data_IF_881197017188
#
_entry.id   IF_881197017188
#
_cell.length_a   1.000
_cell.length_b   1.000
_cell.length_c   1.000
_cell.angle_alpha   90.00
_cell.angle_beta   90.00
_cell.angle_gamma   90.00
#
_symmetry.space_group_name_H-M   'P 1'
#
loop_
_entity.id
_entity.type
_entity.pdbx_description
1 polymer ?
#
# COMPACT_ATOMS: atom_id res chain seq x y z
N UNK A 1 25.40 5.85 10.77
CA UNK A 1 23.99 6.07 10.40
C UNK A 1 23.31 4.63 10.26
N UNK A 2 24.12 3.56 9.75
CA UNK A 2 23.30 2.42 9.14
C UNK A 2 22.83 1.69 10.29
N UNK A 3 24.04 1.68 11.30
CA UNK A 3 23.45 1.09 13.05
C UNK A 3 22.99 1.53 13.79
N UNK A 4 22.14 2.86 13.66
CA UNK A 4 21.28 3.09 14.40
C UNK A 4 19.80 2.51 15.03
N UNK A 5 19.53 2.53 16.10
CA UNK A 5 18.51 2.43 16.74
C UNK A 5 17.32 2.51 15.76
N UNK A 6 16.01 1.84 15.55
CA UNK A 6 14.96 2.22 15.07
C UNK A 6 13.91 3.70 15.49
N UNK A 7 13.80 3.82 16.48
CA UNK A 7 13.44 4.71 16.86
C UNK A 7 14.62 6.60 16.26
N UNK A 8 15.25 5.94 16.22
CA UNK A 8 16.50 7.31 15.89
C UNK A 8 16.12 7.16 14.47
N UNK A 9 16.21 6.37 13.93
CA UNK A 9 15.85 6.40 12.30
C UNK A 9 14.23 6.94 11.70
N UNK A 10 13.45 6.47 12.95
CA UNK A 10 11.88 7.54 12.61
C UNK A 10 11.87 8.88 12.69
N UNK A 11 12.96 9.24 14.02
CA UNK A 11 12.80 10.41 14.13
C UNK A 11 13.58 11.25 13.17
N UNK A 12 14.88 11.07 12.73
CA UNK A 12 16.05 11.66 11.55
C UNK A 12 15.05 11.78 10.15
N UNK A 13 13.92 10.88 9.89
CA UNK A 13 13.19 10.68 8.28
C UNK A 13 12.26 11.49 9.00
N UNK A 14 11.33 11.34 9.98
CA UNK A 14 10.50 12.78 10.14
C UNK A 14 10.97 13.93 10.60
N UNK A 15 12.12 14.35 10.97
CA UNK A 15 12.49 15.60 10.87
C UNK A 15 12.95 15.67 9.42
N UNK A 16 13.62 14.77 8.25
CA UNK A 16 13.91 15.20 7.10
C UNK A 16 12.14 15.68 6.25
N UNK A 17 11.54 14.98 7.03
CA UNK A 17 9.99 15.01 6.06
C UNK A 17 8.88 16.21 6.94
N UNK A 18 10.32 17.12 7.71
CA UNK A 18 9.85 18.07 8.26
C UNK A 18 10.24 19.10 7.12
N UNK A 19 11.14 19.40 6.02
CA UNK A 19 12.16 20.27 5.82
C UNK A 19 11.37 20.84 4.84
N UNK A 20 11.37 22.29 4.14
CA UNK A 20 10.88 22.89 3.00
C UNK A 20 11.30 22.58 2.06
N UNK A 21 12.53 22.19 1.75
CA UNK A 21 13.31 21.65 0.68
C UNK A 21 14.30 20.33 0.88
N UNK A 22 13.89 19.16 0.16
CA UNK A 22 13.90 17.90 0.58
C UNK A 22 15.42 17.22 -0.66
N UNK A 23 15.56 17.85 -1.15
CA UNK A 23 16.51 17.37 -2.15
C UNK A 23 17.48 17.29 -1.76
N UNK A 24 19.09 17.54 -1.00
CA UNK A 24 19.65 17.34 -0.34
C UNK A 24 19.38 15.94 0.76
N UNK A 25 18.21 16.29 1.52
CA UNK A 25 17.96 15.55 2.72
C UNK A 25 17.69 14.03 2.26
N UNK A 26 17.21 14.26 0.56
CA UNK A 26 17.00 12.68 0.49
C UNK A 26 18.01 12.17 -0.30
N UNK A 27 19.39 12.36 0.07
CA UNK A 27 20.15 12.07 -0.45
C UNK A 27 21.00 11.13 1.09
N UNK A 28 20.54 11.81 2.20
CA UNK A 28 21.37 11.82 3.33
C UNK A 28 20.26 10.40 3.78
N UNK A 29 19.11 10.45 3.06
CA UNK A 29 18.72 9.14 4.01
C UNK A 29 18.67 7.99 2.92
N UNK A 30 19.34 7.99 1.65
CA UNK A 30 19.07 7.25 0.63
C UNK A 30 19.74 5.82 1.35
N UNK A 31 20.52 5.66 2.07
CA UNK A 31 21.06 4.17 2.40
C UNK A 31 20.34 3.93 3.64
N UNK A 32 19.38 4.54 3.92
CA UNK A 32 17.82 4.35 4.90
C UNK A 32 17.19 3.39 4.25
N UNK A 33 16.74 3.65 3.15
CA UNK A 33 15.70 3.83 2.47
C UNK A 33 15.34 1.97 2.42
N UNK A 34 16.22 1.18 2.12
CA UNK A 34 15.63 -0.07 2.35
C UNK A 34 14.87 -0.37 4.07
N UNK A 35 15.73 -0.01 4.94
CA UNK A 35 14.85 -0.03 6.52
C UNK A 35 13.92 0.82 6.68
N UNK A 36 13.78 1.88 5.84
CA UNK A 36 12.67 2.82 5.99
C UNK A 36 11.36 1.70 5.09
N UNK A 37 11.59 1.45 4.24
CA UNK A 37 10.79 0.52 3.64
C UNK A 37 10.21 -0.59 4.68
N UNK A 38 11.25 -1.22 5.45
CA UNK A 38 11.06 -2.61 6.22
C UNK A 38 9.34 -1.49 7.68
N UNK A 39 10.50 -0.37 8.05
CA UNK A 39 9.79 0.39 9.15
C UNK A 39 7.84 1.20 8.98
N UNK A 40 8.33 1.31 7.48
CA UNK A 40 6.89 2.40 7.34
C UNK A 40 6.43 3.64 8.57
N UNK A 41 7.02 3.83 9.20
CA UNK A 41 6.93 4.99 9.66
C UNK A 41 5.76 5.67 9.33
N UNK A 42 4.77 6.26 10.48
CA UNK A 42 3.70 7.08 10.18
C UNK A 42 4.72 8.43 9.47
N UNK A 43 3.80 8.70 8.12
CA UNK A 43 4.90 9.85 7.94
C UNK A 43 3.99 11.32 8.43
N UNK A 44 4.56 12.73 8.53
CA UNK A 44 3.52 13.70 8.47
C UNK A 44 2.72 13.71 7.54
N UNK A 45 1.62 14.62 8.01
CA UNK A 45 0.66 14.94 7.07
C UNK A 45 0.85 16.44 6.88
N UNK A 46 1.13 16.68 5.19
CA UNK A 46 1.53 17.58 4.68
C UNK A 46 0.35 17.77 3.24
N UNK A 47 0.02 18.86 3.13
CA UNK A 47 -1.38 19.46 1.99
C UNK A 47 -0.80 18.52 0.89
N UNK A 48 0.29 18.04 0.81
CA UNK A 48 0.54 17.73 -1.12
C UNK A 48 0.31 16.32 -0.88
N UNK A 49 0.52 15.71 0.49
CA UNK A 49 0.39 14.32 0.84
C UNK A 49 -0.95 13.94 0.70
N UNK A 50 -1.91 14.95 1.76
CA UNK A 50 -3.25 14.92 1.76
C UNK A 50 -4.13 14.80 0.87
N UNK A 51 -3.68 15.66 -0.13
CA UNK A 51 -4.27 15.79 -1.67
C UNK A 51 -3.96 14.79 -2.40
N UNK A 52 -3.04 14.36 -2.51
CA UNK A 52 -2.25 12.86 -3.38
C UNK A 52 -2.75 11.77 -2.90
N UNK A 53 -3.07 11.28 -1.37
CA UNK A 53 -3.27 10.35 -1.00
C UNK A 53 -3.78 9.16 -1.13
N UNK A 54 -5.30 9.55 -2.09
CA UNK A 54 -6.36 8.66 -2.70
C UNK A 54 -5.81 8.08 -4.09
N UNK A 55 -4.69 9.00 -4.54
CA UNK A 55 -3.86 8.41 -6.27
C UNK A 55 -2.28 7.94 -5.48
N UNK A 56 -2.60 7.49 -4.24
CA UNK A 56 -0.90 7.03 -4.36
C UNK A 56 -0.43 5.80 -4.82
N UNK A 57 -1.15 4.94 -5.28
CA UNK A 57 -1.23 3.91 -5.98
C UNK A 57 -0.94 4.21 -7.32
N UNK A 58 -0.93 5.70 -8.28
CA UNK A 58 -0.68 5.96 -9.34
C UNK A 58 0.40 6.83 -9.76
N UNK A 59 1.51 6.84 -8.28
CA UNK A 59 2.19 7.87 -8.23
C UNK A 59 3.20 7.63 -8.79
N UNK A 60 4.30 7.27 -9.76
CA UNK A 60 5.45 6.68 -9.99
C UNK A 60 6.46 7.36 -10.40
N UNK A 61 7.96 7.11 -9.97
CA UNK A 61 9.22 8.13 -10.28
C UNK A 61 9.12 8.87 -11.40
N UNK A 62 9.43 10.00 -11.78
CA UNK A 62 9.80 11.06 -13.35
C UNK A 62 10.69 9.93 -14.15
N UNK A 63 11.48 9.50 -13.72
CA UNK A 63 12.54 8.26 -14.96
C UNK A 63 11.04 7.66 -15.68
N UNK A 64 10.66 7.04 -15.01
CA UNK A 64 9.54 5.73 -15.22
C UNK A 64 7.91 6.04 -15.93
N UNK A 65 7.85 7.22 -16.17
CA UNK A 65 6.54 7.95 -16.70
C UNK A 65 6.96 8.18 -17.85
N UNK A 66 6.00 8.04 -18.18
CA UNK A 66 6.17 8.42 -20.03
C UNK A 66 4.35 9.30 -20.85
N UNK A 67 4.09 9.91 -21.67
CA UNK A 67 3.10 10.25 -21.92
C UNK A 67 2.18 9.27 -22.56
N UNK A 68 0.68 9.61 -22.22
CA UNK A 68 0.21 8.00 -22.29
C UNK A 68 -0.05 7.08 -21.22
N UNK A 69 0.86 6.96 -20.38
CA UNK A 69 1.17 6.20 -19.48
C UNK A 69 -0.52 6.39 -18.39
N UNK A 70 -1.35 5.82 -17.75
CA UNK A 70 -1.94 5.98 -17.05
C UNK A 70 -1.56 6.43 -15.42
N UNK A 71 -0.76 6.96 -15.54
CA UNK A 71 0.86 7.31 -13.73
C UNK A 71 0.18 9.12 -13.39
N UNK A 72 0.86 9.32 -12.74
CA UNK A 72 0.96 10.45 -12.43
C UNK A 72 2.49 10.63 -11.79
N UNK A 73 3.71 11.68 -12.66
CA UNK A 73 4.97 11.68 -12.74
C UNK A 73 4.95 12.54 -11.18
N UNK A 74 5.76 11.40 -10.09
CA UNK A 74 6.31 12.23 -9.02
C UNK A 74 6.38 14.10 -8.87
N UNK A 75 7.14 14.12 -10.07
CA UNK A 75 7.53 15.84 -10.87
C UNK A 75 6.02 16.89 -10.41
N UNK A 76 5.48 16.45 -10.81
CA UNK A 76 4.12 16.95 -11.16
C UNK A 76 3.37 17.12 -10.04
N UNK A 77 3.70 16.87 -8.85
CA UNK A 77 2.97 16.51 -8.06
C UNK A 77 3.22 18.41 -7.18
N UNK A 78 4.21 18.80 -6.67
CA UNK A 78 4.24 20.03 -5.97
C UNK A 78 3.88 21.11 -6.86
N UNK A 79 3.86 21.81 -8.01
CA UNK A 79 3.53 22.83 -8.57
C UNK A 79 2.07 22.27 -8.53
N UNK A 80 1.31 21.31 -8.92
CA UNK A 80 0.23 21.02 -8.51
C UNK A 80 -0.62 21.11 -7.36
N UNK A 81 -0.14 20.32 -6.16
CA UNK A 81 -0.49 20.97 -4.94
C UNK A 81 -0.69 22.46 -4.43
N UNK A 82 0.19 23.37 -5.28
CA UNK A 82 1.24 24.69 -4.84
C UNK A 82 0.08 25.30 -5.73
N UNK A 83 -0.43 25.10 -6.88
CA UNK A 83 -1.61 25.90 -7.85
C UNK A 83 -3.14 25.53 -6.75
N UNK A 84 -3.21 24.29 -6.22
CA UNK A 84 -4.31 23.90 -5.55
C UNK A 84 -4.84 24.87 -3.86
N UNK A 85 -3.64 24.43 -3.25
CA UNK A 85 -3.21 25.57 -2.24
C UNK A 85 -3.69 27.51 -2.36
N UNK A 86 -3.07 27.49 -3.36
CA UNK A 86 -3.12 29.20 -3.36
C UNK A 86 -4.68 29.68 -4.11
N UNK A 87 -4.78 28.63 -5.01
CA UNK A 87 -6.47 28.96 -5.07
C UNK A 87 -7.39 28.34 -4.47
N UNK A 88 -7.19 27.80 -3.62
CA UNK A 88 -8.44 27.83 -2.02
C UNK A 88 -8.30 28.98 -1.02
N UNK A 89 -7.07 29.15 -0.85
CA UNK A 89 -6.43 30.52 -0.35
C UNK A 89 -6.59 29.93 1.69
N UNK A 90 -7.65 30.92 1.85
CA UNK A 90 -8.47 30.26 3.71
C UNK A 90 -8.33 29.16 3.90
N UNK A 91 -9.15 28.52 2.66
CA UNK A 91 -9.72 26.98 2.83
C UNK A 91 -8.55 26.10 3.02
N UNK A 92 -7.42 26.05 2.48
CA UNK A 92 -6.24 25.42 2.74
C UNK A 92 -5.72 25.62 3.35
N UNK A 93 -5.18 27.22 4.34
CA UNK A 93 -4.52 27.35 5.47
C UNK A 93 -5.18 26.60 6.57
N UNK A 94 -7.01 26.40 6.52
CA UNK A 94 -7.32 25.72 7.69
C UNK A 94 -7.09 24.29 7.75
N UNK A 95 -7.56 23.63 6.56
CA UNK A 95 -6.82 22.56 6.39
C UNK A 95 -5.34 22.53 6.71
N UNK A 96 -4.81 23.08 6.88
CA UNK A 96 -3.08 22.36 6.90
C UNK A 96 -3.01 23.11 8.56
N UNK A 97 -3.64 23.75 8.58
CA UNK A 97 -3.78 23.79 10.81
C UNK A 97 -3.85 22.34 11.03
N UNK A 98 -5.38 21.91 10.56
CA UNK A 98 -5.58 20.66 10.81
C UNK A 98 -4.70 19.47 11.19
N UNK A 99 -4.19 19.51 9.99
CA UNK A 99 -3.42 18.04 9.91
C UNK A 99 -1.68 18.71 10.49
N UNK A 100 -1.66 19.63 11.19
CA UNK A 100 -0.23 20.19 11.55
C UNK A 100 0.04 19.03 13.00
N UNK A 101 1.42 18.82 12.83
CA UNK A 101 1.55 17.80 13.87
C UNK A 101 0.88 15.88 13.67
N UNK A 102 0.17 15.73 12.69
CA UNK A 102 -0.68 14.79 12.14
C UNK A 102 0.24 13.64 11.87
N UNK A 103 -0.27 12.44 11.40
CA UNK A 103 0.62 11.41 10.41
C UNK A 103 -0.84 10.30 9.88
N UNK A 104 0.22 9.81 8.58
CA UNK A 104 -0.86 9.09 7.66
C UNK A 104 -1.24 7.98 8.68
N UNK A 105 -1.11 7.86 9.50
CA UNK A 105 -1.83 6.84 10.37
C UNK A 105 -3.29 7.25 11.27
N UNK A 106 -3.64 8.91 10.59
CA UNK A 106 -5.02 9.36 11.36
C UNK A 106 -5.75 9.34 10.08
N UNK A 107 -6.51 8.02 9.96
CA UNK A 107 -7.30 7.77 9.48
C UNK A 107 -8.53 8.50 8.73
N UNK A 108 -9.18 8.75 10.15
CA UNK A 108 -10.24 9.91 10.24
C UNK A 108 -9.96 11.19 9.95
N UNK A 109 -8.85 11.66 10.55
CA UNK A 109 -8.81 13.07 9.85
C UNK A 109 -8.40 13.08 8.28
N UNK A 110 -7.47 12.35 7.98
CA UNK A 110 -7.48 12.09 6.36
C UNK A 110 -9.03 11.67 5.57
N UNK A 111 -9.73 11.28 6.07
CA UNK A 111 -11.39 11.02 5.49
C UNK A 111 -12.01 12.60 5.85
N UNK A 112 -11.80 13.14 7.10
CA UNK A 112 -12.97 14.53 7.42
C UNK A 112 -12.17 15.30 6.11
N UNK A 113 -10.87 16.00 6.49
CA UNK A 113 -9.77 16.81 5.82
C UNK A 113 -9.63 16.65 3.94
N UNK A 114 -9.98 15.07 3.72
CA UNK A 114 -10.01 14.79 2.36
C UNK A 114 -11.14 15.00 1.40
N UNK A 115 -12.53 14.51 2.66
CA UNK A 115 -13.53 15.23 2.36
C UNK A 115 -13.79 16.36 1.73
N UNK A 116 -13.21 17.39 2.31
CA UNK A 116 -13.10 19.23 1.72
C UNK A 116 -12.29 19.14 1.04
N UNK A 117 -10.89 18.91 1.02
CA UNK A 117 -9.77 18.93 -0.40
C UNK A 117 -10.18 18.62 -1.28
N UNK A 118 -10.47 17.01 -1.63
CA UNK A 118 -10.25 16.65 -2.53
C UNK A 118 -11.08 17.26 -4.24
N UNK A 119 -12.48 17.48 -3.54
CA UNK A 119 -13.56 18.10 -4.32
C UNK A 119 -13.35 19.32 -5.07
N UNK A 120 -12.85 20.33 -3.98
CA UNK A 120 -12.45 21.43 -4.14
C UNK A 120 -10.98 21.60 -4.93
N UNK A 121 -10.41 20.78 -4.89
CA UNK A 121 -8.58 20.55 -5.78
C UNK A 121 -9.63 20.09 -6.91
N UNK A 122 -10.46 19.12 -7.40
CA UNK A 122 -10.72 18.86 -8.74
C UNK A 122 -11.42 19.70 -9.41
N UNK A 123 -12.07 20.99 -8.56
CA UNK A 123 -12.75 22.20 -9.73
C UNK A 123 -11.43 23.08 -9.64
N UNK A 124 -10.76 23.15 -9.07
CA UNK A 124 -9.25 24.00 -9.00
C UNK A 124 -8.46 23.45 -10.70
N UNK A 125 -8.53 21.87 -10.53
CA UNK A 125 -7.71 21.43 -11.21
C UNK A 125 -8.42 22.12 -12.97
N UNK A 126 -9.92 21.55 -12.95
CA UNK A 126 -10.87 21.44 -14.31
C UNK A 126 -10.37 22.42 -14.69
N UNK A 127 -10.50 24.14 -13.87
CA UNK A 127 -9.89 25.05 -14.58
C UNK A 127 -8.94 25.69 -15.21
N UNK A 128 -7.79 24.68 -15.68
CA UNK A 128 -6.85 24.64 -16.18
C UNK A 128 -5.53 25.37 -16.34
N UNK A 129 -5.56 26.66 -15.21
CA UNK A 129 -4.24 27.04 -14.71
C UNK A 129 -3.11 26.79 -15.33
N UNK A 130 -2.42 26.88 -15.80
CA UNK A 130 -0.62 26.46 -15.14
C UNK A 130 0.01 26.79 -14.72
N UNK A 131 0.15 26.03 -13.38
CA UNK A 131 1.35 27.02 -12.22
C UNK A 131 2.92 27.72 -13.17
N UNK A 132 3.17 28.69 -12.54
CA UNK A 132 4.33 29.39 -12.94
C UNK A 132 5.57 28.52 -12.65
N UNK A 133 5.37 27.19 -11.83
CA UNK A 133 6.41 26.23 -11.51
C UNK A 133 7.05 24.93 -12.69
N UNK A 134 5.49 25.18 -13.59
CA UNK A 134 5.22 24.46 -14.02
C UNK A 134 6.69 23.40 -14.91
N UNK A 135 7.34 24.25 -15.33
CA UNK A 135 8.54 24.16 -16.38
C UNK A 135 9.94 23.38 -15.51
N UNK A 136 9.68 23.32 -14.25
CA UNK A 136 11.16 23.01 -13.30
C UNK A 136 10.51 21.40 -13.22
N UNK A 137 9.43 21.02 -13.82
CA UNK A 137 8.86 19.38 -13.97
C UNK A 137 9.65 18.42 -14.77
N UNK A 138 10.32 19.31 -15.89
CA UNK A 138 10.72 19.03 -17.34
C UNK A 138 9.88 18.23 -17.88
N UNK A 139 8.46 17.99 -17.61
CA UNK A 139 7.60 17.39 -18.71
C UNK A 139 6.71 18.02 -20.14
N UNK A 140 7.27 19.62 -20.27
CA UNK A 140 6.28 20.76 -20.82
C UNK A 140 5.33 20.51 -20.91
N UNK A 141 4.98 22.08 -21.84
CA UNK A 141 3.77 23.05 -21.12
C UNK A 141 2.21 21.98 -21.67
N UNK A 142 2.44 21.11 -22.80
CA UNK A 142 1.69 20.29 -23.59
C UNK A 142 1.13 19.25 -22.54
N UNK A 143 1.70 18.97 -21.67
CA UNK A 143 1.54 17.74 -20.93
C UNK A 143 0.75 17.87 -19.50
N UNK A 144 0.95 19.71 -19.49
CA UNK A 144 -0.01 19.85 -18.38
C UNK A 144 -1.89 19.61 -18.23
N UNK A 145 -2.13 19.99 -19.64
CA UNK A 145 -3.51 19.91 -19.28
C UNK A 145 -4.17 18.59 -19.70
N UNK A 146 -3.65 17.27 -20.16
CA UNK A 146 -4.28 15.86 -19.83
C UNK A 146 -3.91 15.46 -18.77
N UNK A 147 -2.66 15.61 -18.38
CA UNK A 147 -2.13 15.42 -16.79
C UNK A 147 -3.39 15.71 -15.80
N UNK A 148 -3.54 17.11 -15.74
CA UNK A 148 -4.00 17.62 -14.71
C UNK A 148 -5.92 17.63 -14.67
N UNK A 149 -6.56 17.27 -15.91
CA UNK A 149 -7.55 17.04 -15.90
C UNK A 149 -7.74 15.46 -15.98
N UNK A 150 -6.71 14.42 -16.08
CA UNK A 150 -6.84 13.36 -15.42
C UNK A 150 -7.33 13.45 -13.76
N UNK A 151 -6.21 14.19 -12.97
CA UNK A 151 -6.19 14.25 -11.59
C UNK A 151 -7.54 14.68 -11.32
N UNK A 152 -8.07 15.62 -11.95
CA UNK A 152 -9.19 16.68 -11.19
C UNK A 152 -10.27 15.40 -11.48
N UNK A 153 -10.33 14.75 -12.54
CA UNK A 153 -11.44 13.72 -12.27
C UNK A 153 -11.67 12.92 -11.11
N UNK A 154 -10.29 12.27 -11.25
CA UNK A 154 -10.07 11.35 -10.23
C UNK A 154 -10.25 11.70 -8.67
N UNK A 155 -9.68 13.07 -8.71
CA UNK A 155 -9.87 13.72 -7.36
C UNK A 155 -11.49 14.20 -6.91
N UNK A 156 -12.50 14.07 -7.82
CA UNK A 156 -13.80 14.42 -8.03
C UNK A 156 -14.44 13.37 -7.23
N UNK A 157 -14.20 12.11 -7.32
CA UNK A 157 -14.39 10.98 -6.70
C UNK A 157 -13.85 10.89 -5.38
N UNK A 158 -12.85 10.74 -5.43
CA UNK A 158 -11.78 10.27 -4.38
C UNK A 158 -12.68 10.30 -2.79
N UNK A 159 -13.09 11.03 -2.29
CA UNK A 159 -13.77 10.68 -1.48
C UNK A 159 -14.95 10.14 -1.43
N UNK A 160 -15.82 9.62 -2.56
CA UNK A 160 -16.57 7.95 -2.50
C UNK A 160 -15.40 6.95 -2.68
N UNK A 161 -14.65 7.36 -3.25
CA UNK A 161 -13.48 6.01 -3.57
C UNK A 161 -13.05 5.12 -2.03
N UNK A 162 -13.08 6.11 -1.11
CA UNK A 162 -12.24 6.33 0.34
C UNK A 162 -13.59 6.26 0.97
N UNK A 163 -14.63 6.51 1.07
CA UNK A 163 -15.72 6.11 1.72
C UNK A 163 -15.92 4.47 1.40
N UNK A 164 -16.22 3.73 0.01
CA UNK A 164 -16.44 3.08 -0.24
C UNK A 164 -15.14 1.75 0.32
N UNK A 165 -13.88 1.54 -0.12
CA UNK A 165 -12.91 1.39 0.76
C UNK A 165 -12.73 1.22 2.08
N UNK A 166 -12.65 2.37 3.00
CA UNK A 166 -13.35 2.14 4.28
C UNK A 166 -14.88 1.04 4.89
N UNK A 167 -15.81 1.48 4.02
CA UNK A 167 -16.95 0.17 4.35
C UNK A 167 -16.69 -1.23 3.64
N UNK A 168 -15.57 -1.56 2.43
CA UNK A 168 -15.69 -3.19 2.62
C UNK A 168 -14.00 -3.73 3.14
N UNK A 169 -13.53 -2.64 3.82
CA UNK A 169 -11.99 -2.60 4.86
C UNK A 169 -12.99 -4.00 6.00
N UNK A 170 -11.53 -5.20 6.09
CA UNK A 170 -11.66 -6.24 6.44
C UNK A 170 -12.39 -7.34 5.46
N UNK A 171 -12.83 -7.01 4.26
CA UNK A 171 -13.53 -7.74 3.23
C UNK A 171 -15.21 -8.67 3.76
N UNK A 172 -15.84 -7.86 4.80
CA UNK A 172 -16.95 -8.80 5.47
C UNK A 172 -18.08 -8.12 4.50
N UNK A 173 -17.32 -7.40 3.88
CA UNK A 173 -18.90 -6.96 2.70
C UNK A 173 -18.31 -6.73 1.20
N UNK A 174 -18.90 -7.13 0.15
CA UNK A 174 -18.44 -6.50 -1.12
C UNK A 174 -19.06 -5.40 -1.50
N UNK A 175 -18.03 -4.65 -2.36
CA UNK A 175 -18.13 -3.65 -2.38
C UNK A 175 -19.41 -3.22 -3.80
N UNK A 176 -19.84 -2.03 -3.27
CA UNK A 176 -21.51 -2.17 -3.89
C UNK A 176 -21.23 -1.44 -5.12
N UNK A 177 -21.64 -2.60 -6.41
CA UNK A 177 -21.77 -2.16 -7.90
C UNK A 177 -22.19 -1.29 -8.32
N UNK A 178 -23.27 -0.69 -7.71
CA UNK A 178 -24.16 0.45 -8.35
C UNK A 178 -22.91 1.80 -7.78
N UNK A 179 -22.66 1.48 -6.66
CA UNK A 179 -21.40 3.00 -6.61
C UNK A 179 -20.22 2.64 -7.09
N UNK A 180 -19.74 1.84 -8.02
CA UNK A 180 -18.70 1.92 -8.66
C UNK A 180 -19.22 2.06 -9.97
N UNK A 181 -20.50 1.88 -10.44
CA UNK A 181 -20.79 2.13 -11.85
C UNK A 181 -21.16 3.69 -11.95
N UNK A 182 -21.74 4.16 -10.82
CA UNK A 182 -21.59 5.61 -10.76
C UNK A 182 -20.24 6.44 -10.50
N UNK A 183 -19.46 6.09 -9.89
CA UNK A 183 -18.22 6.52 -10.08
C UNK A 183 -17.48 6.42 -11.37
N UNK A 184 -17.82 5.30 -11.98
CA UNK A 184 -17.19 4.94 -13.67
C UNK A 184 -17.93 5.50 -14.27
N UNK A 185 -19.20 5.90 -14.35
CA UNK A 185 -20.08 6.86 -15.19
C UNK A 185 -19.49 8.51 -15.10
N UNK A 186 -19.29 8.77 -13.95
CA UNK A 186 -18.94 10.02 -13.82
C UNK A 186 -17.33 10.49 -14.12
N UNK A 187 -16.30 9.24 -14.00
CA UNK A 187 -14.92 9.86 -14.39
C UNK A 187 -15.26 9.83 -16.33
N UNK A 188 -15.38 9.03 -16.87
CA UNK A 188 -16.09 8.90 -18.33
C UNK A 188 -16.73 9.94 -18.98
N UNK A 189 -17.77 10.77 -18.16
CA UNK A 189 -18.43 11.43 -18.19
C UNK A 189 -17.38 13.40 -17.88
N UNK A 190 -16.78 13.17 -17.15
CA UNK A 190 -15.43 14.19 -16.73
C UNK A 190 -14.72 14.05 -18.05
N UNK A 191 -14.19 13.06 -18.22
CA UNK A 191 -12.88 12.87 -18.70
C UNK A 191 -12.56 11.06 -18.57
N UNK A 192 -12.99 10.63 -20.30
CA UNK A 192 -12.78 9.52 -20.55
C UNK A 192 -11.36 9.07 -20.60
N UNK A 193 -10.48 9.62 -20.97
CA UNK A 193 -8.41 8.90 -20.52
C UNK A 193 -8.25 8.20 -19.35
N UNK A 194 -9.16 9.17 -18.27
CA UNK A 194 -8.91 8.56 -16.47
C UNK A 194 -9.96 7.96 -16.42
N UNK A 195 -10.49 7.05 -17.25
CA UNK A 195 -11.02 5.84 -16.30
C UNK A 195 -10.00 4.55 -16.42
N UNK A 196 -8.62 4.36 -16.93
CA UNK A 196 -8.03 3.35 -16.84
C UNK A 196 -7.36 3.63 -15.39
N UNK A 197 -7.26 5.07 -14.77
CA UNK A 197 -6.52 5.36 -13.52
C UNK A 197 -7.96 5.42 -12.61
N UNK A 198 -8.63 5.26 -12.45
CA UNK A 198 -10.15 5.19 -11.21
C UNK A 198 -9.99 3.50 -11.15
N UNK A 199 -10.23 2.27 -12.64
CA UNK A 199 -10.09 1.41 -12.58
C UNK A 199 -9.07 1.06 -11.92
N UNK A 200 -7.63 1.28 -12.12
CA UNK A 200 -6.45 0.91 -11.58
C UNK A 200 -6.80 1.42 -9.98
N UNK A 201 -7.25 2.58 -9.14
CA UNK A 201 -7.49 3.02 -7.81
C UNK A 201 -8.16 1.99 -7.06
N UNK A 202 -9.22 1.54 -7.74
CA UNK A 202 -10.42 0.85 -7.69
C UNK A 202 -9.76 -0.60 -7.19
N UNK A 203 -9.07 -1.16 -8.05
CA UNK A 203 -8.03 -2.41 -7.76
C UNK A 203 -7.30 -2.41 -7.56
N UNK A 204 -6.36 -1.52 -7.08
CA UNK A 204 -5.32 -1.32 -5.83
C UNK A 204 -5.51 -1.07 -4.48
N UNK A 205 -6.98 -0.90 -4.24
CA UNK A 205 -7.66 -0.70 -3.08
C UNK A 205 -8.27 -1.98 -2.62
N UNK A 206 -9.21 -2.10 -3.34
CA UNK A 206 -9.90 -3.10 -3.20
C UNK A 206 -10.35 -4.32 -4.21
N UNK A 207 -9.19 -5.14 -4.56
CA UNK A 207 -9.26 -5.47 -5.54
C UNK A 207 -10.62 -6.55 -5.84
N UNK A 208 -11.45 -6.78 -4.71
CA UNK A 208 -12.68 -7.30 -5.03
C UNK A 208 -13.70 -6.66 -5.92
N UNK A 209 -13.53 -5.08 -6.01
CA UNK A 209 -14.29 -4.29 -7.01
C UNK A 209 -13.99 -5.16 -8.47
N UNK A 210 -12.74 -5.79 -8.98
CA UNK A 210 -13.39 -6.51 -10.01
C UNK A 210 -13.91 -7.53 -10.51
N UNK A 211 -15.02 -7.98 -9.29
CA UNK A 211 -15.91 -8.38 -9.80
C UNK A 211 -17.29 -7.40 -10.64
N UNK A 212 -17.25 -7.23 -9.95
CA UNK A 212 -18.27 -5.67 -10.22
C UNK A 212 -18.11 -5.29 -11.35
N UNK A 213 -16.83 -5.00 -12.10
CA UNK A 213 -16.55 -4.42 -12.98
C UNK A 213 -16.70 -4.66 -15.11
N UNK A 214 -16.98 -6.04 -14.70
CA UNK A 214 -17.73 -6.49 -16.09
C UNK A 214 -18.92 -6.54 -16.03
N UNK A 215 -19.96 -6.75 -14.76
CA UNK A 215 -21.13 -6.16 -14.76
C UNK A 215 -22.01 -5.11 -15.25
N UNK A 216 -21.12 -4.14 -15.41
CA UNK A 216 -21.33 -2.50 -15.34
C UNK A 216 -21.72 -2.06 -16.60
N UNK A 217 -21.83 -2.15 -18.03
CA UNK A 217 -22.52 -1.74 -19.00
C UNK A 217 -22.85 -2.91 -20.02
N UNK A 218 -23.63 -2.88 -20.62
CA UNK A 218 -24.36 -3.01 -22.25
C UNK A 218 -24.23 -2.09 -23.45
N UNK A 219 -24.17 -2.34 -24.65
CA UNK A 219 -23.63 -1.42 -25.49
C UNK A 219 -21.91 -0.62 -25.16
N UNK A 220 -22.29 0.66 -26.05
CA UNK A 220 -20.52 1.43 -26.09
C UNK A 220 -19.71 1.50 -24.86
N UNK A 221 -20.49 2.02 -23.78
CA UNK A 221 -19.72 2.30 -22.89
C UNK A 221 -19.45 1.31 -22.40
N UNK A 222 -19.81 -0.06 -22.06
CA UNK A 222 -19.48 -1.54 -21.67
C UNK A 222 -17.80 -1.56 -22.69
N UNK A 223 -17.84 -1.80 -24.17
CA UNK A 223 -16.55 -1.22 -24.56
C UNK A 223 -15.19 -0.54 -24.09
N UNK A 224 -15.35 0.54 -24.28
CA UNK A 224 -14.81 1.76 -23.03
C UNK A 224 -14.52 0.85 -21.65
N UNK A 225 -15.14 1.03 -20.83
CA UNK A 225 -14.77 0.00 -19.40
C UNK A 225 -14.07 -1.08 -19.79
N UNK A 226 -14.16 -2.10 -20.58
CA UNK A 226 -13.09 -3.14 -20.55
C UNK A 226 -12.11 -2.64 -21.25
N UNK A 227 -11.95 -1.85 -22.03
CA UNK A 227 -10.77 -1.27 -22.91
C UNK A 227 -9.76 -0.36 -21.53
N UNK A 228 -10.47 0.06 -20.80
CA UNK A 228 -9.89 0.72 -19.24
C UNK A 228 -9.50 -0.20 -18.47
N UNK A 229 -9.97 -1.40 -18.74
CA UNK A 229 -10.00 -2.64 -17.47
C UNK A 229 -8.35 -2.95 -17.93
N UNK A 230 -8.33 -3.59 -19.48
CA UNK A 230 -7.82 -3.82 -19.63
C UNK A 230 -5.88 -3.20 -19.25
N UNK A 231 -5.87 -2.13 -19.51
CA UNK A 231 -4.73 -0.88 -19.67
C UNK A 231 -4.61 -1.03 -17.92
N UNK A 232 -5.56 -0.97 -16.86
CA UNK A 232 -5.12 -0.62 -15.83
C UNK A 232 -4.76 -2.13 -15.45
N UNK A 233 -5.26 -3.36 -15.73
CA UNK A 233 -4.22 -4.41 -15.34
C UNK A 233 -3.04 -4.48 -16.01
N UNK A 234 -2.68 -3.96 -17.17
CA UNK A 234 -1.23 -4.15 -17.25
C UNK A 234 -0.71 -3.34 -16.72
N UNK A 235 -1.20 -2.05 -16.45
CA UNK A 235 -0.34 -0.96 -15.24
C UNK A 235 0.17 -1.75 -13.97
N UNK A 236 -0.92 -2.57 -13.42
CA UNK A 236 -0.89 -2.78 -11.79
C UNK A 236 0.07 -3.90 -12.17
N UNK A 237 -0.03 -4.90 -13.01
CA UNK A 237 1.02 -5.96 -13.45
C UNK A 237 2.61 -5.68 -13.50
N UNK A 238 2.60 -4.29 -14.48
CA UNK A 238 4.11 -3.46 -14.47
C UNK A 238 4.36 -2.69 -13.35
N UNK A 239 3.31 -2.66 -12.95
CA UNK A 239 4.08 -1.68 -11.51
C UNK A 239 4.31 -3.11 -10.11
N UNK A 240 3.49 -3.99 -10.50
CA UNK A 240 4.44 -5.29 -9.10
C UNK A 240 5.61 -5.83 -9.42
N UNK A 241 5.64 -5.99 -10.84
CA UNK A 241 6.78 -6.49 -11.50
C UNK A 241 8.14 -5.41 -11.40
N UNK A 242 7.89 -4.90 -10.98
CA UNK A 242 9.31 -3.58 -11.70
C UNK A 242 9.87 -3.06 -9.91
N UNK A 243 11.03 -2.96 -10.18
CA UNK A 243 11.82 -2.25 -8.80
C UNK A 243 11.64 -3.49 -7.91
N UNK A 244 11.29 -4.72 -7.62
CA UNK A 244 11.24 -4.75 -6.20
C UNK A 244 9.80 -4.70 -5.81
N UNK A 245 8.78 -4.13 -6.57
CA UNK A 245 7.21 -3.72 -5.91
C UNK A 245 6.96 -4.80 -5.01
N UNK A 246 6.81 -5.92 -5.65
CA UNK A 246 5.77 -6.91 -4.77
C UNK A 246 7.08 -7.16 -3.21
N UNK A 247 8.22 -7.16 -3.68
CA UNK A 247 9.05 -7.71 -2.61
C UNK A 247 9.31 -6.39 -1.36
N UNK A 248 9.09 -5.31 -2.02
CA UNK A 248 9.00 -4.28 -1.47
C UNK A 248 7.69 -3.94 -0.36
N UNK A 249 6.93 -4.21 -0.99
CA UNK A 249 5.41 -4.54 -0.21
C UNK A 249 5.59 -5.20 0.80
N UNK A 250 6.00 -6.64 0.47
CA UNK A 250 5.56 -7.58 1.58
C UNK A 250 7.19 -7.15 2.78
N UNK A 251 8.15 -7.14 2.14
CA UNK A 251 9.16 -6.56 3.24
C UNK A 251 9.09 -5.54 4.15
N UNK A 252 7.61 -4.85 3.71
CA UNK A 252 7.53 -3.78 4.82
C UNK A 252 6.42 -3.81 6.06
N UNK A 253 6.33 -2.92 7.04
CA UNK A 253 5.63 -3.29 8.30
C UNK A 253 5.41 -4.14 8.88
N UNK A 254 4.78 -4.26 10.17
CA UNK A 254 4.55 -5.60 10.68
C UNK A 254 4.40 -6.72 10.12
N UNK A 255 4.56 -8.06 10.51
CA UNK A 255 4.44 -9.46 9.91
C UNK A 255 3.04 -9.96 9.51
N UNK A 256 1.86 -8.87 10.21
CA UNK A 256 0.57 -8.62 9.87
C UNK A 256 0.50 -7.80 8.59
N UNK A 257 1.04 -6.56 8.91
CA UNK A 257 1.01 -6.11 7.79
C UNK A 257 1.33 -6.58 6.01
N UNK A 258 2.43 -7.22 6.13
CA UNK A 258 2.93 -7.99 5.26
C UNK A 258 1.97 -9.22 4.96
N UNK A 259 1.29 -9.88 5.61
CA UNK A 259 0.50 -10.64 5.63
C UNK A 259 -0.89 -10.11 4.42
N UNK A 260 -1.31 -9.16 5.24
CA UNK A 260 -2.41 -8.38 4.82
C UNK A 260 -2.12 -8.00 2.96
N UNK A 261 -1.05 -7.71 3.03
CA UNK A 261 -0.60 -6.60 1.65
C UNK A 261 -0.16 -8.31 0.33
N UNK A 262 0.24 -9.75 1.15
CA UNK A 262 0.37 -10.99 0.63
C UNK A 262 -1.02 -11.19 0.17
N UNK A 263 -2.17 -11.04 0.72
CA UNK A 263 -3.38 -11.42 0.59
C UNK A 263 -4.18 -10.34 -0.66
N UNK A 264 -3.59 -9.36 -0.22
CA UNK A 264 -4.23 -8.45 -1.35
C UNK A 264 -3.73 -8.19 -3.03
N UNK A 265 -2.41 -8.91 -2.26
CA UNK A 265 -1.66 -8.98 -3.98
C UNK A 265 -2.40 -10.04 -4.42
N UNK A 266 -2.24 -11.76 -3.83
CA UNK A 266 -2.94 -12.33 -4.50
C UNK A 266 -4.36 -12.44 -5.22
N UNK A 267 -4.92 -12.39 -4.25
CA UNK A 267 -6.79 -11.61 -4.53
C UNK A 267 -6.37 -10.97 -5.96
N UNK A 268 -5.94 -9.54 -6.00
CA UNK A 268 -5.64 -9.11 -7.23
C UNK A 268 -5.36 -9.80 -8.53
N UNK A 269 -4.11 -10.71 -8.24
CA UNK A 269 -3.39 -11.29 -9.44
C UNK A 269 -4.62 -12.77 -9.63
N UNK A 270 -5.35 -12.80 -8.85
CA UNK A 270 -6.34 -14.35 -9.09
C UNK A 270 -7.49 -13.29 -10.06
N UNK A 271 -8.30 -12.33 -9.60
CA UNK A 271 -8.79 -11.33 -10.74
C UNK A 271 -8.35 -11.25 -11.96
N UNK A 272 -7.28 -10.57 -11.67
CA UNK A 272 -6.45 -10.19 -13.53
C UNK A 272 -5.94 -11.79 -14.52
N UNK A 273 -6.03 -12.89 -13.61
CA UNK A 273 -5.88 -14.50 -14.13
C UNK A 273 -7.40 -14.78 -14.66
N UNK A 274 -8.86 -14.76 -13.89
CA UNK A 274 -9.56 -14.61 -14.18
C UNK A 274 -9.93 -14.14 -15.95
N UNK A 275 -11.04 -14.76 -16.15
CA UNK A 275 -12.27 -14.29 -17.85
C UNK A 275 -11.45 -14.68 -18.76
N UNK A 276 -11.22 -13.66 -19.86
CA UNK A 276 -10.77 -13.47 -21.56
C UNK A 276 -9.13 -12.99 -20.96
N UNK A 277 -8.66 -13.29 -19.72
CA UNK A 277 -7.00 -12.84 -19.72
C UNK A 277 -6.11 -12.88 -20.81
N UNK A 278 -5.32 -12.79 -21.61
CA UNK A 278 -4.48 -12.84 -22.25
C UNK A 278 -3.37 -14.29 -22.15
N UNK A 279 -2.95 -14.65 -23.26
CA UNK A 279 -1.50 -15.76 -22.39
C UNK A 279 -0.36 -14.98 -21.94
N UNK A 280 -0.59 -13.97 -22.55
CA UNK A 280 0.68 -12.66 -21.89
C UNK A 280 0.67 -12.60 -20.83
N UNK A 281 -0.54 -11.77 -20.18
CA UNK A 281 -1.35 -11.56 -18.99
C UNK A 281 -1.03 -13.21 -17.86
N UNK A 282 -1.36 -13.87 -18.21
CA UNK A 282 -1.27 -15.32 -16.92
C UNK A 282 0.24 -15.43 -16.96
N UNK A 283 0.74 -15.35 -18.12
CA UNK A 283 2.52 -15.46 -18.25
C UNK A 283 3.28 -14.66 -16.64
N UNK A 284 3.10 -13.54 -17.23
CA UNK A 284 3.20 -12.33 -16.20
C UNK A 284 2.40 -12.70 -14.74
N UNK A 285 1.52 -12.94 -14.70
CA UNK A 285 0.59 -13.18 -13.26
C UNK A 285 1.30 -14.07 -12.82
N UNK A 286 1.88 -15.46 -13.51
CA UNK A 286 2.41 -16.25 -12.70
C UNK A 286 3.69 -15.76 -12.46
N UNK A 287 4.57 -15.17 -13.28
CA UNK A 287 5.65 -14.89 -12.72
C UNK A 287 6.17 -13.71 -11.32
N UNK A 288 5.04 -12.93 -11.44
CA UNK A 288 4.99 -11.91 -10.44
C UNK A 288 3.93 -12.82 -8.57
N UNK A 289 3.54 -13.99 -9.28
CA UNK A 289 3.15 -15.15 -7.84
C UNK A 289 4.37 -15.57 -7.53
N UNK A 290 5.49 -16.11 -8.50
CA UNK A 290 6.34 -16.64 -8.20
C UNK A 290 7.25 -15.59 -7.03
N UNK A 291 7.46 -14.56 -7.85
CA UNK A 291 8.17 -12.88 -6.86
C UNK A 291 7.38 -13.03 -5.43
N UNK A 292 5.61 -13.24 -5.02
CA UNK A 292 5.53 -13.11 -3.94
C UNK A 292 5.90 -14.03 -3.85
N UNK A 293 5.85 -14.98 -3.80
CA UNK A 293 6.10 -16.70 -2.71
C UNK A 293 7.36 -16.23 -2.38
N UNK A 294 8.16 -16.08 -3.56
CA UNK A 294 9.72 -15.87 -3.05
C UNK A 294 10.06 -14.57 -1.66
N UNK A 295 9.43 -13.59 -1.66
CA UNK A 295 9.17 -12.31 -0.88
C UNK A 295 8.46 -12.53 0.41
N UNK A 296 7.12 -13.54 0.41
CA UNK A 296 6.59 -13.92 1.95
C UNK A 296 8.07 -14.75 2.22
N UNK A 297 8.19 -15.78 1.73
CA UNK A 297 9.23 -17.02 2.37
C UNK A 297 10.37 -15.93 3.29
N UNK A 298 11.08 -14.79 2.61
CA UNK A 298 11.91 -13.80 3.03
C UNK A 298 11.82 -13.06 4.24
N UNK A 299 10.52 -12.45 4.13
CA UNK A 299 9.80 -11.95 5.39
C UNK A 299 9.41 -12.49 6.10
N UNK A 300 9.12 -13.97 6.16
CA UNK A 300 8.83 -15.04 7.17
C UNK A 300 9.77 -15.35 7.71
N UNK A 301 10.96 -15.98 7.58
CA UNK A 301 12.50 -15.99 7.67
C UNK A 301 13.06 -15.20 8.54
N UNK A 302 12.91 -13.86 8.24
CA UNK A 302 13.20 -12.77 8.29
C UNK A 302 12.56 -12.27 9.94
N UNK A 303 11.07 -12.54 9.84
CA UNK A 303 10.32 -11.93 11.08
C UNK A 303 10.77 -13.22 12.10
N UNK A 304 10.71 -14.42 11.73
CA UNK A 304 10.77 -15.53 12.86
C UNK A 304 12.22 -15.04 13.55
N UNK A 305 13.09 -14.92 12.37
CA UNK A 305 14.59 -14.88 13.05
C UNK A 305 14.96 -13.37 14.17
N UNK A 306 14.27 -11.90 13.08
CA UNK A 306 14.75 -10.79 14.16
C UNK A 306 13.60 -10.36 15.10
N UNK A 307 12.06 -10.79 14.71
CA UNK A 307 10.84 -10.54 15.74
C UNK A 307 10.59 -11.51 16.90
N UNK A 308 10.93 -12.60 16.87
CA UNK A 308 10.34 -13.90 17.14
C UNK A 308 11.74 -14.73 18.53
N UNK A 309 12.52 -15.19 17.45
CA UNK A 309 14.10 -16.01 17.89
C UNK A 309 15.23 -14.95 18.36
N UNK A 310 15.33 -14.37 17.98
CA UNK A 310 16.93 -13.13 18.05
C UNK A 310 16.39 -12.60 19.77
N UNK A 311 15.23 -11.96 20.28
CA UNK A 311 14.62 -11.47 21.00
C UNK A 311 14.42 -12.60 22.40
N UNK A 312 13.99 -13.86 22.18
CA UNK A 312 14.27 -15.16 23.16
C UNK A 312 15.96 -15.29 23.86
N UNK A 313 17.01 -14.96 22.74
CA UNK A 313 17.98 -15.25 23.41
C UNK A 313 18.70 -13.96 23.66
N UNK A 314 17.85 -12.75 23.82
CA UNK A 314 18.93 -11.23 24.31
C UNK A 314 18.72 -11.26 26.05
N UNK A 315 19.48 -11.46 26.90
CA UNK A 315 19.54 -11.31 28.18
C UNK A 315 18.20 -10.60 28.95
N UNK A 316 17.80 -9.36 28.01
CA UNK A 316 17.24 -8.21 28.18
C UNK A 316 15.73 -8.93 28.96
N UNK A 317 14.99 -8.09 29.80
CA UNK A 317 13.60 -8.69 30.24
C UNK A 317 12.75 -9.07 28.89
N UNK A 318 11.68 -9.92 28.99
CA UNK A 318 11.08 -10.22 27.57
C UNK A 318 9.69 -9.95 27.72
N UNK A 319 9.59 -9.06 26.76
CA UNK A 319 8.12 -8.26 26.47
C UNK A 319 7.14 -9.42 26.00
N UNK A 320 6.77 -9.92 26.66
CA UNK A 320 5.40 -11.44 26.07
C UNK A 320 4.56 -10.78 25.38
N UNK A 321 4.05 -9.79 25.45
CA UNK A 321 2.79 -9.13 24.17
C UNK A 321 3.63 -9.08 23.08
N UNK A 322 5.18 -8.78 22.88
CA UNK A 322 5.63 -8.40 21.52
C UNK A 322 5.92 -9.59 20.65
N UNK A 323 6.63 -10.68 21.61
CA UNK A 323 6.54 -12.25 21.13
C UNK A 323 5.20 -12.49 20.36
N UNK A 324 4.06 -12.27 21.27
CA UNK A 324 2.85 -12.89 20.68
C UNK A 324 2.47 -11.95 19.52
N UNK A 325 2.36 -11.04 19.38
CA UNK A 325 2.09 -10.39 18.24
C UNK A 325 3.22 -11.02 16.67
N UNK A 326 4.50 -10.86 17.24
CA UNK A 326 5.12 -11.46 16.66
C UNK A 326 4.74 -12.69 15.65
N UNK A 327 4.45 -14.00 16.77
CA UNK A 327 4.11 -15.35 16.57
C UNK A 327 2.39 -15.19 15.55
N UNK A 328 1.59 -13.88 16.09
CA UNK A 328 0.31 -14.33 15.44
C UNK A 328 0.58 -13.30 13.91
N UNK A 329 1.46 -12.21 13.67
CA UNK A 329 1.59 -11.91 12.43
C UNK A 329 2.41 -13.32 11.82
N UNK A 330 3.54 -13.61 12.41
CA UNK A 330 3.92 -15.04 11.61
C UNK A 330 2.51 -15.84 10.63
N UNK A 331 1.95 -16.80 11.46
CA UNK A 331 0.70 -17.08 11.34
C UNK A 331 -0.17 -16.76 10.27
N UNK A 332 -0.61 -15.17 10.30
CA UNK A 332 -1.19 -14.53 9.55
C UNK A 332 -0.57 -14.17 8.20
N UNK A 333 0.70 -14.26 7.88
CA UNK A 333 1.58 -14.17 6.69
C UNK A 333 1.70 -15.49 6.36
N UNK A 334 2.09 -16.78 6.70
CA UNK A 334 2.12 -17.84 6.72
C UNK A 334 0.44 -18.41 6.27
N UNK A 335 -0.73 -18.12 6.33
CA UNK A 335 -1.89 -18.24 6.11
C UNK A 335 -2.14 -17.51 4.50
N UNK A 336 -2.18 -16.84 4.36
CA UNK A 336 -2.20 -16.04 2.82
C UNK A 336 -0.90 -16.21 2.11
N UNK A 337 0.49 -16.51 2.23
CA UNK A 337 1.17 -17.06 1.77
C UNK A 337 1.15 -18.62 0.73
N UNK A 338 0.43 -19.32 1.88
CA UNK A 338 -0.19 -20.67 1.61
C UNK A 338 -1.16 -20.17 0.13
N UNK A 339 -2.02 -19.65 -0.11
CA UNK A 339 -2.55 -19.16 -1.18
C UNK A 339 -1.86 -18.82 -2.48
N UNK A 340 -0.68 -18.49 -2.06
CA UNK A 340 0.66 -18.09 -3.35
C UNK A 340 1.33 -19.07 -3.78
N UNK A 341 1.43 -19.72 -2.62
CA UNK A 341 1.93 -21.06 -2.65
C UNK A 341 3.33 -21.60 -1.65
N UNK A 342 3.30 -22.88 -1.73
CA UNK A 342 4.79 -24.07 -0.93
C UNK A 342 3.99 -23.53 0.97
N UNK A 343 3.14 -23.89 0.97
CA UNK A 343 2.96 -24.70 2.82
C UNK A 343 4.13 -25.64 2.86
N UNK A 344 4.97 -26.33 2.28
CA UNK A 344 5.89 -27.31 3.26
C UNK A 344 6.46 -26.22 3.81
N UNK A 345 7.25 -24.98 3.55
CA UNK A 345 8.51 -24.52 3.57
C UNK A 345 8.32 -23.97 5.10
N UNK A 346 7.14 -23.34 5.02
CA UNK A 346 6.38 -22.79 6.40
C UNK A 346 6.25 -23.62 7.42
N UNK A 347 5.90 -24.48 7.27
CA UNK A 347 6.01 -26.01 8.27
C UNK A 347 6.95 -26.24 9.28
N UNK A 348 8.28 -26.24 8.21
CA UNK A 348 9.81 -26.66 8.49
C UNK A 348 9.99 -25.62 9.64
N UNK A 349 9.87 -24.39 9.47
CA UNK A 349 10.20 -23.13 9.84
C UNK A 349 9.37 -23.09 11.37
N UNK A 350 8.06 -22.78 11.35
CA UNK A 350 7.09 -22.56 12.41
C UNK A 350 7.37 -24.34 13.75
N UNK A 351 7.93 -25.46 12.63
CA UNK A 351 8.39 -26.59 14.11
C UNK A 351 9.47 -26.24 14.76
N UNK A 352 11.09 -25.58 13.53
CA UNK A 352 12.02 -25.20 14.66
C UNK A 352 11.58 -23.96 15.36
N UNK A 353 10.91 -23.10 15.12
CA UNK A 353 10.66 -22.28 16.29
C UNK A 353 9.79 -22.75 17.51
N UNK A 354 9.21 -23.52 17.20
CA UNK A 354 8.18 -24.50 18.24
C UNK A 354 9.36 -25.39 19.11
N UNK A 355 10.21 -25.32 18.49
CA UNK A 355 11.64 -26.75 19.14
C UNK A 355 12.32 -26.17 20.17
N UNK A 356 12.31 -24.68 19.44
CA UNK A 356 13.71 -23.67 20.04
C UNK A 356 12.81 -23.02 21.09
N UNK A 357 11.59 -22.99 21.31
CA UNK A 357 10.57 -22.33 22.53
C UNK A 357 10.83 -23.43 23.80
N UNK A 358 10.40 -24.28 23.26
CA UNK A 358 10.41 -25.67 24.35
C UNK A 358 11.63 -25.89 24.52
N UNK A 359 12.59 -25.61 24.34
CA UNK A 359 13.80 -25.86 24.14
C UNK A 359 14.26 -25.90 26.26
N UNK A 360 14.96 -26.82 26.37
CA UNK A 360 15.85 -26.35 27.67
C UNK A 360 16.07 -24.70 28.22
N UNK A 361 16.48 -24.57 27.13
CA UNK A 361 17.82 -23.21 27.43
C UNK A 361 16.53 -22.09 27.66
N UNK A 362 14.89 -22.30 27.40
CA UNK A 362 14.14 -21.38 27.49
C UNK A 362 13.23 -21.66 28.52
N UNK A 363 13.68 -22.49 29.45
CA UNK A 363 12.75 -22.86 30.55
C UNK A 363 13.39 -21.60 31.67
N UNK A 364 14.31 -21.63 32.10
CA UNK A 364 14.46 -20.50 32.93
C UNK A 364 14.13 -18.82 32.83
N UNK A 365 13.85 -19.01 31.65
CA UNK A 365 13.84 -17.56 30.80
C UNK A 365 12.19 -17.22 30.51
N UNK A 366 11.50 -18.11 30.02
CA UNK A 366 9.79 -18.17 30.20
C UNK A 366 9.02 -18.68 30.93
N UNK A 367 8.30 -18.33 31.44
CA UNK A 367 7.11 -19.42 32.72
C UNK A 367 6.15 -20.11 31.10
N UNK A 368 6.19 -21.37 32.12
CA UNK A 368 5.47 -22.34 31.25
C UNK A 368 4.44 -21.68 30.08
N UNK A 369 3.66 -20.92 31.03
CA UNK A 369 2.29 -20.81 30.61
C UNK A 369 2.69 -19.78 29.11
N UNK A 370 3.32 -18.97 29.27
CA UNK A 370 4.13 -18.36 27.89
C UNK A 370 4.95 -19.19 27.02
N UNK A 371 5.38 -20.17 26.89
CA UNK A 371 5.76 -21.48 26.10
C UNK A 371 4.88 -21.79 25.66
N UNK A 372 3.71 -22.86 26.07
CA UNK A 372 2.66 -23.69 25.97
C UNK A 372 2.07 -22.72 25.44
N UNK A 373 1.69 -21.06 25.15
CA UNK A 373 0.96 -20.16 24.47
C UNK A 373 1.70 -19.39 23.42
N UNK A 374 2.97 -19.26 23.02
CA UNK A 374 3.34 -18.99 22.10
C UNK A 374 3.57 -20.03 21.14
N UNK A 375 3.68 -22.02 21.83
CA UNK A 375 3.51 -23.04 20.76
C UNK A 375 2.03 -23.44 20.36
N UNK A 376 1.44 -22.59 20.61
CA UNK A 376 -0.10 -23.04 20.55
C UNK A 376 -0.57 -22.18 19.41
N UNK A 377 0.35 -20.69 19.61
CA UNK A 377 -0.06 -19.43 17.88
C UNK A 377 0.75 -20.36 17.12
N UNK A 378 1.92 -20.50 17.27
CA UNK A 378 2.63 -21.03 15.73
C UNK A 378 2.65 -22.15 15.47
N UNK A 379 1.74 -23.34 16.15
CA UNK A 379 2.01 -24.91 15.40
C UNK A 379 0.87 -25.63 16.21
N UNK A 380 0.01 -25.09 16.82
CA UNK A 380 -1.65 -25.46 17.36
C UNK A 380 -1.39 -25.83 18.62
N UNK A 381 -2.68 -26.44 19.11
CA UNK A 381 -3.00 -27.06 20.44
C UNK A 381 -2.30 -28.02 20.46
N UNK A 382 -2.58 -28.85 19.87
CA UNK A 382 -1.88 -30.69 19.82
C UNK A 382 -0.03 -30.19 20.03
N UNK A 383 0.76 -29.14 19.55
CA UNK A 383 2.22 -29.12 19.78
C UNK A 383 2.28 -28.53 20.92
N UNK A 384 1.69 -27.67 21.80
CA UNK A 384 1.41 -26.45 22.99
C UNK A 384 1.60 -27.39 24.15
N UNK A 385 0.36 -28.80 23.99
CA UNK A 385 -0.08 -29.59 24.95
C UNK A 385 0.99 -30.62 25.34
N UNK A 386 2.01 -31.39 24.13
CA UNK A 386 2.98 -31.84 24.28
C UNK A 386 3.69 -31.24 25.33
N UNK A 387 4.31 -30.31 25.62
CA UNK A 387 4.80 -29.58 26.57
C UNK A 387 4.79 -29.68 27.53
N UNK A 388 3.96 -29.91 28.39
CA UNK A 388 3.03 -30.23 29.22
C UNK A 388 3.64 -31.55 29.80
N UNK A 389 3.85 -32.80 29.04
CA UNK A 389 3.89 -34.39 29.21
C UNK A 389 3.18 -34.72 28.26
#
# INVERSE_FOLDING_TARGET
MAEAPDPHIVRIVATVDAMASRGPADALIAPLRQRLATLRPPRPLRFARLLFHPLDPLIVPAARWRPGHNSIPRTALAPVAEQVRLSMGPDAAAIEARILNRTTADVDLIARCGGLLWPAASRVLAAGKVPETWDRTGLGLAMYAPLTTCIAALLGQAAALDALASATAGGLLPPDAQRIHAMLGEVAAAHLPALPMMIALLLARMPEAAAALPQAHGGSTGMAVQAALDQAAERLLWHLDADDGTKSRIASGSLSDAGASAAQIAKLLGHLETGSASPRRRVQVQAIRKKLDVGCKARFATGLEQELLLPLNDPAPLAIPALEAAARGLRVLETEARTVGSGAAYDVLLKKAAEAISGPAMRDRLALVDQVRLVEILSGPEAALAILG
#
